data_IF_936217303710
#
_entry.id   IF_936217303710
#
_cell.length_a   1.000
_cell.length_b   1.000
_cell.length_c   1.000
_cell.angle_alpha   90.00
_cell.angle_beta   90.00
_cell.angle_gamma   90.00
#
_symmetry.space_group_name_H-M   'P 1'
#
loop_
_entity.id
_entity.type
_entity.pdbx_description
1 polymer ?
#
# COMPACT_ATOMS: atom_id res chain seq x y z
N UNK A 1 -4.13 4.50 -5.51
CA UNK A 1 -4.56 3.97 -4.15
C UNK A 1 -3.61 4.79 -3.24
N UNK A 2 -2.10 4.48 -3.50
CA UNK A 2 -1.42 5.73 -2.95
C UNK A 2 -1.45 6.85 -2.95
N UNK A 3 -2.09 7.29 -3.89
CA UNK A 3 -2.00 9.27 -4.11
C UNK A 3 -3.40 9.84 -3.30
N UNK A 4 -4.12 8.57 -2.95
CA UNK A 4 -5.48 9.08 -1.96
C UNK A 4 -4.71 9.28 -0.31
N UNK A 5 -3.84 8.23 -0.52
CA UNK A 5 -3.54 7.67 0.99
C UNK A 5 -2.39 9.39 1.30
N UNK A 6 -1.87 9.66 0.41
CA UNK A 6 -0.94 10.76 0.91
C UNK A 6 -1.34 12.27 0.14
N UNK A 7 -2.36 12.43 -0.41
CA UNK A 7 -3.17 13.26 -1.34
C UNK A 7 -2.22 13.59 -3.06
N UNK A 8 -3.30 13.99 -4.00
CA UNK A 8 -2.98 14.52 -4.93
C UNK A 8 -1.85 15.25 -4.86
N UNK A 9 -1.77 16.41 -4.16
CA UNK A 9 -1.16 16.88 -4.62
C UNK A 9 0.75 17.02 -3.66
N UNK A 10 0.59 16.31 -3.14
CA UNK A 10 1.87 15.66 -2.09
C UNK A 10 2.34 14.52 -3.42
N UNK A 11 2.05 13.78 -3.73
CA UNK A 11 1.89 12.56 -4.97
C UNK A 11 2.10 13.10 -6.39
N UNK A 12 1.62 14.28 -6.84
CA UNK A 12 2.40 14.78 -8.09
C UNK A 12 3.96 15.20 -7.70
N UNK A 13 3.89 16.08 -6.66
CA UNK A 13 5.04 16.68 -5.84
C UNK A 13 6.17 15.85 -5.71
N UNK A 14 6.30 14.35 -5.58
CA UNK A 14 6.84 13.50 -5.04
C UNK A 14 7.14 12.87 -6.51
N UNK A 15 6.03 12.85 -7.49
CA UNK A 15 6.37 12.36 -8.77
C UNK A 15 7.21 13.11 -9.57
N UNK A 16 7.00 14.49 -9.27
CA UNK A 16 7.71 15.33 -10.23
C UNK A 16 9.43 15.75 -9.60
N UNK A 17 9.52 15.31 -8.13
CA UNK A 17 11.02 15.35 -7.84
C UNK A 17 11.18 13.72 -8.29
N UNK A 18 10.52 12.56 -8.24
CA UNK A 18 11.37 11.74 -8.56
C UNK A 18 11.79 12.06 -10.14
N UNK A 19 11.27 12.04 -11.15
CA UNK A 19 11.29 11.97 -12.49
C UNK A 19 13.04 13.37 -12.62
N UNK A 20 12.58 14.30 -12.19
CA UNK A 20 13.71 15.42 -11.83
C UNK A 20 15.16 14.88 -11.64
N UNK A 21 14.88 13.80 -10.56
CA UNK A 21 15.93 13.10 -10.04
C UNK A 21 16.89 12.01 -10.91
N UNK A 22 16.20 11.22 -11.22
CA UNK A 22 16.04 9.96 -12.31
C UNK A 22 15.47 9.98 -13.37
N UNK A 23 15.07 10.92 -13.99
CA UNK A 23 14.95 10.92 -15.72
C UNK A 23 16.21 10.49 -16.83
N UNK A 24 17.46 10.20 -16.54
CA UNK A 24 17.83 10.08 -17.48
C UNK A 24 18.87 8.23 -16.79
N UNK A 25 18.43 8.12 -16.03
CA UNK A 25 19.22 6.96 -15.17
C UNK A 25 18.15 5.37 -15.51
N UNK A 26 18.83 4.56 -14.21
CA UNK A 26 18.31 3.18 -14.25
C UNK A 26 17.06 3.55 -12.78
N UNK A 27 15.79 3.23 -12.73
CA UNK A 27 14.82 3.11 -12.29
C UNK A 27 14.67 1.61 -11.52
N UNK A 28 14.48 2.19 -10.15
CA UNK A 28 14.29 1.32 -9.10
C UNK A 28 13.03 1.87 -8.45
N UNK A 29 12.01 0.81 -7.93
CA UNK A 29 10.94 1.03 -7.44
C UNK A 29 10.96 1.75 -5.88
N UNK A 30 12.34 1.50 -5.20
CA UNK A 30 12.90 2.21 -4.42
C UNK A 30 13.28 4.06 -4.46
N UNK A 31 13.77 4.36 -5.57
CA UNK A 31 13.75 5.44 -5.85
C UNK A 31 12.57 6.10 -5.46
N UNK A 32 11.16 5.66 -6.24
CA UNK A 32 10.10 6.32 -6.03
C UNK A 32 9.27 6.28 -4.91
N UNK A 33 9.59 4.98 -3.88
CA UNK A 33 9.04 5.27 -2.97
C UNK A 33 9.53 6.47 -1.89
N UNK A 34 11.10 6.69 -2.02
CA UNK A 34 11.62 7.31 -1.20
C UNK A 34 11.50 9.04 -1.73
N UNK A 35 11.01 9.07 -3.18
CA UNK A 35 11.15 10.42 -3.36
C UNK A 35 9.39 11.03 -3.23
N UNK A 36 8.43 9.92 -2.79
CA UNK A 36 7.32 10.18 -2.46
C UNK A 36 6.86 10.54 -0.68
N UNK A 37 8.02 9.12 0.30
CA UNK A 37 8.13 9.53 1.56
C UNK A 37 9.02 10.83 1.89
N UNK A 38 10.13 11.42 1.06
CA UNK A 38 10.56 12.73 1.18
C UNK A 38 9.37 14.19 1.65
N UNK A 39 8.73 13.80 0.03
CA UNK A 39 7.33 14.98 -0.18
C UNK A 39 6.26 14.51 0.95
N UNK A 40 6.07 13.69 1.52
CA UNK A 40 4.95 13.16 2.80
C UNK A 40 5.60 14.34 3.89
N UNK A 41 7.23 13.91 3.93
CA UNK A 41 7.52 14.40 5.52
C UNK A 41 7.91 16.04 5.60
N UNK A 42 8.01 16.26 4.43
CA UNK A 42 7.81 17.63 3.50
C UNK A 42 6.66 18.91 4.44
N UNK A 43 5.56 17.78 3.91
CA UNK A 43 4.35 18.39 4.35
C UNK A 43 3.20 18.30 5.74
N UNK A 44 3.85 17.19 6.27
CA UNK A 44 3.56 16.27 7.71
C UNK A 44 4.52 16.26 8.53
N UNK A 45 4.27 16.66 9.47
CA UNK A 45 5.30 17.00 10.64
C UNK A 45 5.36 15.41 11.39
N UNK A 46 4.40 14.75 11.33
CA UNK A 46 4.32 13.36 11.93
C UNK A 46 3.62 12.25 11.25
N UNK A 47 3.92 12.05 9.85
CA UNK A 47 3.76 10.89 8.62
C UNK A 47 2.82 9.88 9.64
N UNK A 48 1.98 9.48 8.93
CA UNK A 48 1.48 8.33 9.55
C UNK A 48 1.30 6.61 9.63
N UNK A 49 1.98 6.89 8.11
CA UNK A 49 2.95 5.52 7.73
C UNK A 49 3.96 6.09 6.96
N UNK A 50 4.84 4.38 6.76
CA UNK A 50 5.94 5.04 5.87
C UNK A 50 5.33 3.98 4.32
N UNK A 51 5.85 5.05 3.25
CA UNK A 51 5.02 5.02 2.08
C UNK A 51 5.70 3.38 1.65
N UNK A 52 7.04 3.48 1.92
CA UNK A 52 7.68 2.37 0.90
C UNK A 52 7.36 0.91 1.90
N UNK A 53 6.61 0.98 3.19
CA UNK A 53 6.10 -0.18 4.19
C UNK A 53 4.72 -0.48 3.13
N UNK A 54 4.37 0.46 2.92
CA UNK A 54 2.72 0.81 2.79
C UNK A 54 3.02 -0.39 0.97
N UNK A 55 3.92 0.52 0.46
CA UNK A 55 3.91 -0.15 -1.19
C UNK A 55 4.77 -1.41 -1.30
N UNK A 56 5.28 -1.81 -0.48
CA UNK A 56 6.09 -3.15 -0.65
C UNK A 56 5.08 -4.27 -0.75
N UNK A 57 3.90 -4.27 0.37
CA UNK A 57 2.97 -5.18 0.63
C UNK A 57 1.98 -5.29 -0.60
N UNK A 58 2.03 -4.29 -1.26
CA UNK A 58 0.90 -4.11 -2.29
C UNK A 58 1.82 -4.57 -3.87
N UNK A 59 3.31 -4.72 -3.85
CA UNK A 59 4.19 -4.87 -5.14
C UNK A 59 4.64 -6.05 -5.27
N UNK A 60 5.63 -6.53 -3.80
CA UNK A 60 6.37 -7.48 -3.80
C UNK A 60 5.60 -8.76 -3.45
N UNK A 61 4.27 -9.38 -3.36
CA UNK A 61 3.60 -9.91 -3.25
C UNK A 61 1.87 -10.25 -4.72
N UNK A 62 1.89 -11.64 -4.99
CA UNK A 62 0.78 -11.72 -5.53
C UNK A 62 -0.53 -11.73 -5.29
N UNK A 63 -1.36 -11.28 -6.13
CA UNK A 63 -3.31 -10.72 -5.86
C UNK A 63 -3.40 -9.85 -5.21
N UNK A 64 -4.43 -9.57 -4.67
CA UNK A 64 -4.94 -8.88 -3.38
C UNK A 64 -5.94 -9.38 -2.28
N UNK A 65 -5.63 -8.36 -1.29
CA UNK A 65 -6.90 -8.91 -0.15
C UNK A 65 -8.29 -8.61 -0.55
N UNK A 66 -9.20 -9.50 -0.13
CA UNK A 66 -10.71 -9.45 0.39
C UNK A 66 -10.73 -8.94 2.04
N UNK A 67 -11.30 -8.23 1.91
CA UNK A 67 -11.80 -7.40 3.18
C UNK A 67 -13.33 -7.94 3.56
N UNK A 68 -12.95 -8.58 4.65
CA UNK A 68 -14.38 -8.83 5.06
C UNK A 68 -14.80 -8.39 6.48
N UNK A 69 -15.97 -7.36 6.34
CA UNK A 69 -16.31 -6.39 7.83
C UNK A 69 -17.56 -7.35 8.07
N UNK A 70 -17.73 -7.89 9.54
CA UNK A 70 -18.42 -8.32 10.09
C UNK A 70 -19.56 -7.50 10.84
N UNK A 71 -20.43 -6.75 11.24
CA UNK A 71 -21.03 -6.03 12.08
C UNK A 71 -21.85 -6.59 13.13
N UNK A 72 -21.93 -6.96 14.19
CA UNK A 72 -22.60 -7.37 15.39
C UNK A 72 -23.59 -6.17 16.18
N UNK A 73 -24.40 -5.89 15.25
CA UNK A 73 -25.65 -4.69 16.21
C UNK A 73 -25.72 -4.81 17.53
N UNK A 74 -26.33 -6.31 17.61
CA UNK A 74 -26.56 -6.47 18.92
C UNK A 74 -25.89 -5.90 19.93
N UNK A 75 -24.18 -6.41 20.20
CA UNK A 75 -23.14 -5.90 20.91
C UNK A 75 -22.17 -4.70 20.46
N UNK A 76 -23.06 -3.87 19.28
CA UNK A 76 -22.14 -2.94 19.06
C UNK A 76 -20.66 -3.01 18.52
N UNK A 77 -20.20 -4.22 17.87
CA UNK A 77 -18.85 -4.31 17.54
C UNK A 77 -18.87 -4.69 15.83
N UNK A 78 -17.36 -4.33 15.63
CA UNK A 78 -17.34 -4.47 14.01
C UNK A 78 -15.72 -5.14 14.57
N UNK A 79 -16.22 -6.15 13.70
CA UNK A 79 -15.04 -7.17 13.40
C UNK A 79 -14.39 -6.81 11.51
N UNK A 80 -13.25 -6.56 11.70
CA UNK A 80 -12.81 -6.81 10.39
C UNK A 80 -11.42 -7.67 10.03
N UNK A 81 -11.24 -8.26 9.01
CA UNK A 81 -10.76 -9.08 8.27
C UNK A 81 -10.27 -9.34 7.06
N UNK A 82 -8.87 -9.64 7.19
CA UNK A 82 -8.20 -9.84 5.38
C UNK A 82 -8.01 -11.24 5.20
N UNK A 83 -8.13 -11.32 3.91
CA UNK A 83 -7.44 -12.53 3.51
C UNK A 83 -7.09 -12.36 1.63
N UNK A 84 -6.04 -13.28 1.36
CA UNK A 84 -6.05 -13.18 0.06
C UNK A 84 -7.10 -13.50 -1.10
N UNK A 85 -7.46 -13.19 -1.88
CA UNK A 85 -8.78 -13.25 -3.20
C UNK A 85 -8.45 -14.27 -4.17
N UNK A 86 -8.81 -15.43 -3.99
CA UNK A 86 -8.78 -16.65 -5.04
C UNK A 86 -10.12 -16.58 -5.97
N UNK A 87 -10.41 -16.61 -7.36
CA UNK A 87 -11.15 -17.11 -7.71
C UNK A 87 -11.97 -18.53 -7.83
N UNK A 88 -10.93 -19.13 -7.47
CA UNK A 88 -11.25 -20.71 -7.25
C UNK A 88 -11.09 -21.35 -5.87
N UNK A 89 -11.55 -21.24 -4.75
CA UNK A 89 -10.63 -21.24 -3.97
C UNK A 89 -10.86 -23.46 -3.56
N UNK A 90 -10.76 -24.35 -4.59
CA UNK A 90 -10.09 -25.18 -4.58
C UNK A 90 -8.99 -25.73 -5.12
N UNK A 91 -8.01 -24.38 -5.04
CA UNK A 91 -6.84 -24.98 -4.96
C UNK A 91 -6.38 -24.89 -3.57
N UNK A 92 -6.40 -25.66 -3.12
CA UNK A 92 -5.92 -26.17 -1.74
C UNK A 92 -4.57 -25.31 -1.34
N UNK A 93 -4.05 -24.21 -0.44
CA UNK A 93 -2.95 -23.78 -0.71
C UNK A 93 -1.53 -24.63 -0.67
N UNK A 94 -1.29 -24.94 -1.48
CA UNK A 94 0.44 -25.09 -1.75
C UNK A 94 1.22 -24.15 -1.42
N UNK A 95 0.88 -22.90 -1.26
CA UNK A 95 1.22 -21.70 -0.78
C UNK A 95 1.51 -21.27 0.45
N UNK A 96 2.09 -21.99 1.19
CA UNK A 96 2.06 -21.23 2.84
C UNK A 96 2.83 -20.09 3.19
N UNK A 97 2.47 -18.92 2.11
CA UNK A 97 2.51 -17.45 2.16
C UNK A 97 1.61 -17.00 3.20
N UNK A 98 1.83 -16.39 4.12
CA UNK A 98 1.18 -15.37 4.70
C UNK A 98 1.39 -14.22 4.37
N UNK A 99 0.21 -14.41 3.18
CA UNK A 99 -0.40 -12.75 2.44
C UNK A 99 -1.13 -11.65 3.37
N UNK A 100 -0.43 -10.58 3.57
CA UNK A 100 -1.05 -9.71 4.72
C UNK A 100 -0.34 -7.83 3.64
N UNK A 101 -1.09 -7.40 3.52
CA UNK A 101 -1.60 -5.78 2.70
C UNK A 101 -1.87 -5.00 4.22
N UNK A 102 -1.18 -3.79 3.51
CA UNK A 102 -1.58 -2.64 4.37
C UNK A 102 -2.58 -1.75 3.85
N UNK A 103 -4.18 -1.90 4.59
CA UNK A 103 -5.41 -1.75 3.51
C UNK A 103 -5.89 -0.44 4.73
#
# INVERSE_FOLDING_TARGET
MIEHCLTPETFRQGISQYVANHGNQTAEPDYLFRALQEQYENEVESPGFDVKTVLDTWSTQKGYPVITVTRNYSQGQTTVRQERFLRNMSESPTDTHDYKWWV
#
